data_IF_565433685052
#
_entry.id   IF_565433685052
#
_cell.length_a   1.000
_cell.length_b   1.000
_cell.length_c   1.000
_cell.angle_alpha   90.00
_cell.angle_beta   90.00
_cell.angle_gamma   90.00
#
_symmetry.space_group_name_H-M   'P 1'
#
loop_
_entity.id
_entity.type
_entity.pdbx_description
1 polymer ?
#
# COMPACT_ATOMS: atom_id res chain seq x y z
N UNK A 1 -9.90 -28.94 -10.87
CA UNK A 1 -10.54 -28.03 -9.97
C UNK A 1 -10.05 -28.96 -8.70
N UNK A 2 -10.83 -30.31 -8.76
CA UNK A 2 -10.75 -31.28 -8.13
C UNK A 2 -9.11 -31.66 -7.24
N UNK A 3 -8.05 -31.81 -7.69
CA UNK A 3 -6.52 -31.83 -7.92
C UNK A 3 -6.37 -30.34 -6.97
N UNK A 4 -6.46 -29.39 -7.43
CA UNK A 4 -5.90 -27.68 -6.71
C UNK A 4 -6.93 -28.08 -5.44
N UNK A 5 -8.35 -28.04 -5.12
CA UNK A 5 -9.05 -28.90 -4.05
C UNK A 5 -7.95 -29.66 -3.11
N UNK A 6 -7.90 -30.44 -3.92
CA UNK A 6 -6.53 -31.57 -2.64
C UNK A 6 -5.33 -31.30 -2.16
N UNK A 7 -4.91 -30.28 -3.23
CA UNK A 7 -3.52 -29.66 -2.98
C UNK A 7 -3.89 -28.03 -1.78
N UNK A 8 -4.86 -27.50 -2.19
CA UNK A 8 -4.87 -26.83 -0.40
C UNK A 8 -5.50 -27.28 0.59
N UNK A 9 -6.40 -28.44 0.39
CA UNK A 9 -6.27 -28.80 1.70
C UNK A 9 -5.21 -29.60 2.41
N UNK A 10 -4.26 -30.39 1.91
CA UNK A 10 -3.02 -31.02 2.54
C UNK A 10 -2.27 -29.76 2.86
N UNK A 11 -1.82 -28.48 1.96
CA UNK A 11 -1.16 -27.81 2.34
C UNK A 11 -2.11 -27.36 3.76
N UNK A 12 -3.24 -26.82 3.62
CA UNK A 12 -3.97 -26.33 5.24
C UNK A 12 -3.81 -27.59 6.08
N UNK A 13 -3.42 -29.05 6.38
CA UNK A 13 -3.51 -30.15 7.19
C UNK A 13 -1.95 -29.85 7.47
N UNK A 14 -1.01 -29.49 6.91
CA UNK A 14 0.21 -29.56 6.97
C UNK A 14 0.69 -28.47 7.68
N UNK A 15 -0.33 -27.46 7.47
CA UNK A 15 0.20 -25.72 8.27
C UNK A 15 -0.71 -25.96 9.83
N UNK A 16 -2.02 -26.96 9.58
CA UNK A 16 -2.63 -27.24 10.89
C UNK A 16 -2.19 -28.05 12.15
N UNK A 17 -0.95 -29.12 11.70
CA UNK A 17 -0.41 -30.21 12.56
C UNK A 17 0.97 -29.08 12.61
N UNK A 18 1.82 -28.16 12.14
CA UNK A 18 2.93 -27.65 12.11
C UNK A 18 2.62 -26.75 13.25
N UNK A 19 1.20 -26.28 13.58
CA UNK A 19 0.95 -25.41 14.46
C UNK A 19 0.86 -26.06 15.90
N UNK A 20 0.36 -27.45 15.76
CA UNK A 20 0.05 -28.20 16.89
C UNK A 20 1.34 -28.62 17.78
N UNK A 21 2.22 -28.99 17.03
CA UNK A 21 3.66 -29.33 17.01
C UNK A 21 4.14 -28.01 18.10
N UNK A 22 4.57 -27.02 17.52
CA UNK A 22 4.66 -26.07 17.83
C UNK A 22 4.42 -25.23 19.12
N UNK A 23 3.17 -25.32 19.25
CA UNK A 23 2.37 -25.19 20.64
C UNK A 23 2.97 -25.90 21.48
N UNK A 24 3.00 -27.25 21.01
CA UNK A 24 3.54 -28.10 22.33
C UNK A 24 4.85 -27.50 22.72
N UNK A 25 6.20 -27.30 22.11
CA UNK A 25 7.62 -27.50 21.77
C UNK A 25 7.39 -25.53 22.73
N UNK A 26 6.18 -24.84 22.32
CA UNK A 26 6.57 -23.63 23.22
C UNK A 26 5.96 -23.68 24.92
N UNK A 27 4.67 -24.35 24.84
CA UNK A 27 4.49 -24.87 26.29
C UNK A 27 5.15 -25.40 26.59
N UNK A 28 6.32 -26.61 26.36
CA UNK A 28 7.64 -27.06 27.18
C UNK A 28 8.89 -26.00 27.60
N UNK A 29 8.82 -24.96 26.60
CA UNK A 29 9.93 -24.60 26.54
C UNK A 29 9.58 -22.85 28.06
N UNK A 30 8.12 -22.53 27.83
CA UNK A 30 7.44 -21.78 28.71
C UNK A 30 7.85 -22.41 30.22
N UNK A 31 7.57 -23.86 30.30
CA UNK A 31 7.64 -24.38 31.72
C UNK A 31 9.09 -24.42 31.79
N UNK A 32 9.91 -25.08 31.35
CA UNK A 32 11.36 -24.66 31.65
C UNK A 32 11.90 -23.34 31.75
N UNK A 33 11.52 -22.79 31.05
CA UNK A 33 12.16 -20.99 31.94
C UNK A 33 11.50 -20.49 32.92
N UNK A 34 10.16 -20.76 33.02
CA UNK A 34 9.18 -20.49 34.17
C UNK A 34 9.96 -21.07 35.36
N UNK A 35 10.63 -22.48 35.46
CA UNK A 35 10.49 -23.03 36.44
C UNK A 35 12.43 -22.68 36.39
N UNK A 36 12.76 -22.14 35.36
CA UNK A 36 14.62 -21.91 35.94
C UNK A 36 14.47 -20.53 36.35
N UNK A 37 13.61 -19.64 36.19
CA UNK A 37 13.33 -18.32 36.71
C UNK A 37 12.68 -18.07 38.20
N UNK A 38 12.28 -19.16 38.56
CA UNK A 38 11.35 -19.33 40.08
C UNK A 38 12.59 -20.11 40.68
N UNK A 39 13.00 -21.34 40.21
CA UNK A 39 14.27 -22.15 40.88
C UNK A 39 15.75 -21.37 41.09
N UNK A 40 16.15 -20.02 40.48
CA UNK A 40 17.32 -19.62 40.36
C UNK A 40 17.35 -18.45 41.32
N UNK A 41 16.40 -17.90 41.32
CA UNK A 41 15.98 -16.61 41.65
C UNK A 41 16.37 -15.13 40.59
N UNK A 42 16.77 -15.60 39.51
CA UNK A 42 16.99 -14.44 38.07
C UNK A 42 16.30 -13.48 37.44
N UNK A 43 17.01 -12.60 38.69
CA UNK A 43 16.10 -10.99 37.86
C UNK A 43 16.56 -10.54 37.36
N UNK A 44 16.46 -9.33 36.07
CA UNK A 44 17.14 -8.40 35.36
C UNK A 44 17.40 -7.56 36.70
N UNK A 45 18.90 -7.25 36.24
CA UNK A 45 19.21 -5.93 36.70
C UNK A 45 18.39 -4.53 37.62
N UNK A 46 17.38 -4.53 36.69
CA UNK A 46 16.74 -3.64 36.92
C UNK A 46 15.76 -4.08 38.03
N UNK A 47 15.00 -5.01 38.00
CA UNK A 47 14.47 -5.73 38.86
C UNK A 47 14.81 -6.00 40.56
N UNK A 48 16.24 -6.67 40.23
CA UNK A 48 17.27 -6.00 41.31
C UNK A 48 17.10 -5.40 42.18
N UNK A 49 17.13 -4.14 41.77
CA UNK A 49 17.60 -2.74 41.86
C UNK A 49 16.15 -2.12 42.91
N UNK A 50 14.76 -2.61 42.31
CA UNK A 50 13.42 -2.28 42.80
C UNK A 50 13.23 -3.07 43.97
N UNK A 51 13.81 -4.31 44.01
CA UNK A 51 13.87 -5.39 45.17
C UNK A 51 14.68 -4.78 45.89
N UNK A 52 16.35 -4.36 46.12
CA UNK A 52 16.72 -3.47 47.06
C UNK A 52 16.08 -2.35 47.72
N UNK A 53 15.11 -2.00 46.46
CA UNK A 53 14.03 -0.46 47.72
C UNK A 53 13.05 -0.92 47.64
N UNK A 54 12.91 -2.03 47.99
CA UNK A 54 11.60 -2.59 48.23
C UNK A 54 10.50 -2.05 47.96
N UNK A 55 10.60 -1.70 46.66
CA UNK A 55 9.23 -1.41 45.74
C UNK A 55 9.01 -2.67 44.96
N UNK A 56 9.12 -3.59 45.10
CA UNK A 56 8.37 -4.94 44.48
C UNK A 56 8.72 -5.80 45.34
N UNK A 57 7.67 -6.90 46.39
CA UNK A 57 7.53 -7.96 46.71
C UNK A 57 7.66 -8.96 45.94
N UNK A 58 8.07 -10.34 46.36
CA UNK A 58 8.43 -11.34 46.09
C UNK A 58 7.88 -11.71 44.80
N UNK A 59 6.07 -11.61 45.76
CA UNK A 59 5.13 -12.14 44.50
C UNK A 59 4.80 -11.44 43.07
N UNK A 60 5.11 -10.27 43.73
CA UNK A 60 5.11 -9.17 42.38
C UNK A 60 6.22 -9.41 41.33
N UNK A 61 7.59 -9.73 41.74
CA UNK A 61 8.74 -10.29 41.34
C UNK A 61 8.37 -11.72 40.37
N UNK A 62 7.77 -12.81 41.05
CA UNK A 62 7.70 -13.95 40.37
C UNK A 62 6.66 -13.44 39.24
N UNK A 63 5.95 -12.81 39.93
CA UNK A 63 4.25 -12.81 38.35
C UNK A 63 4.94 -11.62 37.15
N UNK A 64 6.16 -11.32 37.25
CA UNK A 64 6.57 -10.19 36.43
C UNK A 64 7.92 -11.47 35.51
N UNK A 65 8.24 -12.28 36.15
CA UNK A 65 9.00 -13.42 35.39
C UNK A 65 8.26 -14.09 34.97
N UNK A 66 7.13 -14.14 35.28
CA UNK A 66 6.09 -15.47 34.82
C UNK A 66 5.77 -14.76 33.56
N UNK A 67 5.49 -13.55 33.50
CA UNK A 67 4.80 -12.54 32.33
C UNK A 67 6.42 -12.32 31.62
N UNK A 68 7.45 -12.33 31.58
CA UNK A 68 8.62 -12.03 30.92
C UNK A 68 8.65 -13.78 29.93
N UNK A 69 8.88 -14.89 31.00
CA UNK A 69 8.73 -15.91 30.19
C UNK A 69 7.62 -16.37 29.09
N UNK A 70 5.91 -16.09 29.25
CA UNK A 70 5.42 -16.11 28.61
C UNK A 70 5.21 -15.33 27.34
N UNK A 71 5.88 -13.83 27.53
CA UNK A 71 5.60 -12.64 26.47
C UNK A 71 5.85 -12.75 25.51
N UNK A 72 6.96 -14.04 24.68
CA UNK A 72 7.05 -13.91 23.34
C UNK A 72 5.98 -14.81 22.95
N UNK A 73 5.45 -15.46 23.58
CA UNK A 73 4.20 -16.96 23.65
C UNK A 73 3.04 -15.65 23.33
N UNK A 74 2.88 -15.24 24.34
CA UNK A 74 1.49 -14.30 24.44
C UNK A 74 1.64 -13.41 23.02
N UNK A 75 2.57 -12.73 22.46
CA UNK A 75 2.75 -11.94 21.77
C UNK A 75 2.21 -12.05 20.33
N UNK A 76 2.63 -13.57 20.25
CA UNK A 76 2.88 -14.65 18.94
C UNK A 76 1.37 -14.95 18.56
N UNK A 77 1.07 -15.86 19.84
CA UNK A 77 -0.20 -16.19 20.29
C UNK A 77 0.33 -17.95 19.45
N UNK A 78 -0.74 -18.74 19.35
CA UNK A 78 -0.39 -20.01 19.41
C UNK A 78 -0.12 -20.66 17.52
N UNK A 79 -0.52 -19.34 16.90
CA UNK A 79 -1.18 -19.43 15.57
C UNK A 79 0.20 -18.90 14.51
N UNK A 80 1.21 -19.87 14.84
CA UNK A 80 2.04 -19.62 13.86
C UNK A 80 2.83 -20.87 13.16
N UNK A 81 3.49 -20.83 11.79
CA UNK A 81 3.60 -21.71 11.31
C UNK A 81 5.27 -21.52 11.12
N UNK A 82 6.08 -22.19 10.89
CA UNK A 82 7.65 -22.18 10.97
C UNK A 82 7.78 -22.46 9.36
N UNK A 83 8.57 -22.40 8.53
CA UNK A 83 9.03 -22.45 7.75
C UNK A 83 10.74 -23.18 7.36
N UNK A 84 10.82 -24.02 6.68
CA UNK A 84 12.30 -24.58 6.32
C UNK A 84 13.23 -23.87 6.68
N UNK A 85 13.12 -22.19 6.25
CA UNK A 85 14.43 -21.31 6.55
C UNK A 85 14.10 -20.76 7.94
N UNK A 86 13.02 -21.27 8.84
CA UNK A 86 13.11 -20.92 10.33
C UNK A 86 11.91 -19.53 10.45
N UNK A 87 11.45 -19.00 9.05
CA UNK A 87 10.73 -18.05 9.66
C UNK A 87 9.24 -18.53 9.68
N UNK A 88 8.49 -17.72 10.87
CA UNK A 88 7.79 -17.98 11.64
C UNK A 88 6.33 -17.36 10.60
N UNK A 89 5.32 -17.62 10.28
CA UNK A 89 3.92 -16.65 9.59
C UNK A 89 3.08 -16.83 10.35
N UNK A 90 2.18 -16.06 10.99
CA UNK A 90 0.87 -16.53 11.36
C UNK A 90 -0.14 -17.38 10.60
N UNK A 91 -0.78 -18.29 11.07
CA UNK A 91 -1.55 -19.36 10.70
C UNK A 91 -2.80 -18.63 9.30
N UNK A 92 -3.34 -17.73 9.98
CA UNK A 92 -4.51 -16.85 8.93
C UNK A 92 -4.00 -16.09 8.15
N UNK A 93 -2.54 -15.62 8.07
CA UNK A 93 -1.81 -14.70 6.93
C UNK A 93 -1.69 -16.26 6.18
N UNK A 94 -0.99 -17.01 6.34
CA UNK A 94 -1.01 -18.33 5.29
C UNK A 94 -1.85 -19.20 4.47
N UNK A 95 -3.16 -19.13 5.41
CA UNK A 95 -3.92 -19.49 4.78
C UNK A 95 -4.71 -18.45 3.97
N UNK A 96 -5.22 -17.13 4.14
CA UNK A 96 -5.15 -15.76 3.44
C UNK A 96 -4.61 -16.22 2.04
N UNK A 97 -3.01 -16.19 2.07
CA UNK A 97 -2.21 -16.57 1.48
C UNK A 97 -2.52 -17.58 -0.02
N UNK A 98 -2.70 -18.86 0.99
CA UNK A 98 -2.78 -20.41 0.47
C UNK A 98 -4.54 -20.27 -0.89
N UNK A 99 -5.28 -19.45 -0.06
CA UNK A 99 -6.65 -18.94 -0.77
C UNK A 99 -6.33 -18.30 -1.67
N UNK A 100 -5.69 -17.39 -1.61
CA UNK A 100 -5.57 -16.32 -3.05
C UNK A 100 -4.59 -17.11 -4.20
N UNK A 101 -3.30 -17.91 -3.61
CA UNK A 101 -2.85 -18.18 -4.63
C UNK A 101 -3.95 -19.63 -5.30
N UNK A 102 -4.78 -20.48 -4.57
CA UNK A 102 -5.69 -20.95 -5.03
C UNK A 102 -6.52 -19.96 -5.94
N UNK A 103 -7.37 -19.29 -6.17
CA UNK A 103 -8.03 -18.24 -6.68
C UNK A 103 -7.60 -17.91 -7.45
N UNK A 104 -6.53 -17.59 -7.32
CA UNK A 104 -5.72 -16.95 -9.15
C UNK A 104 -5.60 -17.93 -9.96
N UNK A 105 -4.86 -18.83 -9.19
CA UNK A 105 -4.29 -20.44 -9.89
C UNK A 105 -6.16 -21.11 -10.56
N UNK A 106 -7.13 -21.12 -9.87
CA UNK A 106 -8.35 -21.43 -10.78
C UNK A 106 -8.98 -20.56 -12.16
N UNK A 107 -8.45 -19.22 -11.55
CA UNK A 107 -8.95 -17.87 -12.24
C UNK A 107 -7.88 -18.02 -14.30
N UNK A 108 -6.67 -18.32 -13.80
CA UNK A 108 -5.67 -18.50 -15.00
C UNK A 108 -6.21 -19.69 -16.06
N UNK A 109 -5.89 -20.53 -15.19
CA UNK A 109 -6.71 -22.14 -15.73
C UNK A 109 -7.92 -21.94 -16.48
N UNK A 110 -9.47 -21.20 -15.71
CA UNK A 110 -9.98 -20.67 -16.68
C UNK A 110 -10.35 -19.86 -18.06
N UNK A 111 -9.43 -18.74 -17.31
CA UNK A 111 -9.05 -17.66 -19.22
C UNK A 111 -8.23 -18.78 -19.82
N UNK A 112 -7.25 -19.47 -19.35
CA UNK A 112 -6.39 -20.34 -20.62
C UNK A 112 -7.07 -21.09 -21.36
N UNK A 113 -8.30 -21.77 -20.42
CA UNK A 113 -9.31 -22.79 -21.25
C UNK A 113 -10.09 -22.06 -22.07
N UNK A 114 -10.44 -20.76 -22.01
CA UNK A 114 -11.20 -20.20 -22.52
C UNK A 114 -10.04 -19.43 -24.21
N UNK A 115 -8.66 -19.16 -23.39
CA UNK A 115 -7.85 -18.59 -25.15
C UNK A 115 -7.66 -19.71 -25.69
N UNK A 116 -7.87 -21.06 -25.04
CA UNK A 116 -7.33 -22.05 -25.62
C UNK A 116 -8.62 -22.64 -26.89
N UNK A 117 -9.81 -22.51 -26.57
CA UNK A 117 -10.65 -22.45 -27.24
C UNK A 117 -10.94 -21.41 -28.50
N UNK A 118 -10.18 -20.70 -28.40
CA UNK A 118 -10.19 -19.07 -29.28
C UNK A 118 -8.97 -19.46 -30.09
N UNK A 119 -8.18 -20.60 -29.54
CA UNK A 119 -6.89 -20.69 -30.63
C UNK A 119 -5.54 -19.59 -30.06
N UNK A 120 -6.30 -18.77 -29.02
CA UNK A 120 -5.23 -17.65 -28.35
C UNK A 120 -3.96 -18.20 -27.33
N UNK A 121 -3.07 -17.93 -27.77
CA UNK A 121 -1.74 -18.42 -26.64
C UNK A 121 -0.94 -17.37 -26.49
N UNK A 122 -1.17 -15.96 -26.74
CA UNK A 122 -0.62 -15.01 -26.11
C UNK A 122 -1.05 -14.03 -24.96
N UNK A 123 -0.45 -13.86 -23.95
CA UNK A 123 -0.47 -13.19 -22.64
C UNK A 123 0.37 -11.89 -22.36
N UNK A 124 -0.29 -11.27 -21.83
CA UNK A 124 0.94 -10.17 -21.22
C UNK A 124 0.65 -10.49 -19.46
N UNK A 125 1.58 -9.95 -18.88
CA UNK A 125 1.56 -9.69 -17.41
C UNK A 125 0.79 -8.75 -17.15
N UNK A 126 0.09 -8.43 -16.01
CA UNK A 126 -0.45 -7.11 -15.37
C UNK A 126 0.56 -6.75 -14.72
N UNK A 127 0.46 -5.21 -14.79
CA UNK A 127 1.45 -4.54 -13.59
C UNK A 127 0.53 -3.73 -12.50
N UNK A 128 1.49 -3.87 -11.41
CA UNK A 128 0.48 -3.26 -9.96
C UNK A 128 1.47 -2.46 -9.53
N UNK A 129 0.86 -1.23 -8.79
CA UNK A 129 1.82 -0.88 -7.75
C UNK A 129 2.25 -1.52 -6.78
N UNK A 130 3.89 -1.39 -6.27
CA UNK A 130 4.01 -2.72 -4.78
C UNK A 130 4.45 -4.29 -5.15
N UNK A 131 4.91 -4.50 -6.77
CA UNK A 131 5.36 -5.75 -7.04
C UNK A 131 6.43 -5.97 -6.38
N UNK A 132 6.61 -6.99 -5.60
CA UNK A 132 7.86 -7.95 -5.55
C UNK A 132 8.94 -7.67 -6.43
N UNK A 133 10.12 -7.63 -5.81
CA UNK A 133 11.13 -7.75 -6.29
C UNK A 133 11.77 -8.82 -7.47
N UNK A 134 10.79 -9.73 -6.84
CA UNK A 134 11.13 -11.16 -7.98
C UNK A 134 10.09 -11.07 -9.53
N UNK A 135 8.50 -10.49 -9.10
CA UNK A 135 7.71 -10.18 -10.19
C UNK A 135 7.52 -9.45 -10.73
N UNK A 136 8.07 -7.71 -10.94
CA UNK A 136 8.66 -6.72 -10.82
C UNK A 136 9.03 -6.48 -12.33
N UNK A 137 10.17 -7.60 -12.31
CA UNK A 137 10.86 -7.92 -13.49
C UNK A 137 10.07 -8.26 -14.93
N UNK A 138 8.77 -8.65 -14.61
CA UNK A 138 8.26 -9.66 -15.21
C UNK A 138 6.72 -8.64 -15.82
N UNK A 139 6.51 -7.45 -15.26
CA UNK A 139 5.33 -6.49 -15.34
C UNK A 139 5.39 -6.42 -16.54
N UNK A 140 4.54 -6.45 -17.84
CA UNK A 140 3.95 -5.44 -18.88
C UNK A 140 4.97 -6.78 -20.12
N UNK A 141 5.48 -7.22 -19.69
CA UNK A 141 5.85 -8.65 -20.55
C UNK A 141 4.98 -9.56 -21.14
N UNK A 142 5.27 -9.97 -22.28
CA UNK A 142 4.62 -10.95 -23.08
C UNK A 142 4.73 -12.30 -23.57
N UNK A 143 4.51 -13.17 -22.93
CA UNK A 143 4.61 -14.50 -22.99
C UNK A 143 3.35 -15.45 -23.55
N UNK A 144 4.00 -16.41 -24.19
CA UNK A 144 3.20 -17.74 -24.43
C UNK A 144 2.66 -18.31 -23.67
N UNK A 145 1.75 -18.22 -23.79
CA UNK A 145 0.96 -19.00 -22.26
C UNK A 145 0.55 -21.11 -22.95
N UNK A 146 2.39 -21.28 -22.49
CA UNK A 146 2.27 -23.29 -22.46
C UNK A 146 1.89 -23.63 -21.63
N UNK A 147 1.47 -22.91 -20.28
CA UNK A 147 0.65 -23.68 -18.96
C UNK A 147 -0.93 -23.97 -18.96
N UNK A 148 -1.40 -22.71 -19.06
CA UNK A 148 -3.24 -22.79 -19.28
C UNK A 148 -3.37 -22.88 -20.53
N UNK A 149 -3.05 -22.11 -20.97
CA UNK A 149 -4.04 -22.36 -22.70
C UNK A 149 -2.94 -23.41 -23.71
N UNK A 150 -2.22 -24.08 -23.65
CA UNK A 150 -1.49 -24.62 -24.41
C UNK A 150 -0.19 -24.52 -25.34
N UNK A 151 -0.01 -23.33 -25.09
CA UNK A 151 0.51 -22.56 -26.47
C UNK A 151 1.96 -23.03 -26.64
N UNK A 152 2.60 -22.72 -27.72
CA UNK A 152 4.00 -23.66 -28.28
C UNK A 152 4.54 -21.88 -28.48
N UNK A 153 6.33 -22.42 -29.11
CA UNK A 153 7.04 -21.81 -29.22
C UNK A 153 7.34 -21.26 -30.89
N UNK A 154 5.75 -21.99 -31.23
CA UNK A 154 5.39 -21.72 -32.73
C UNK A 154 4.46 -20.52 -32.78
N UNK A 155 3.54 -20.21 -31.75
CA UNK A 155 2.76 -19.47 -31.63
C UNK A 155 3.42 -17.76 -31.75
N UNK A 156 4.44 -17.43 -31.99
CA UNK A 156 5.14 -16.13 -31.43
C UNK A 156 6.60 -16.21 -31.27
N UNK A 157 7.67 -15.35 -31.18
CA UNK A 157 8.82 -15.01 -30.53
C UNK A 157 9.27 -14.40 -29.09
N UNK A 158 8.00 -14.70 -28.35
CA UNK A 158 8.03 -14.68 -26.91
C UNK A 158 8.77 -15.71 -25.85
N UNK A 159 9.05 -15.31 -24.81
CA UNK A 159 9.12 -16.74 -23.38
C UNK A 159 8.22 -17.32 -23.40
N UNK A 160 8.31 -18.55 -23.18
CA UNK A 160 7.57 -19.43 -22.52
C UNK A 160 6.89 -19.15 -20.80
N UNK A 161 5.66 -18.84 -20.23
CA UNK A 161 5.37 -18.21 -19.67
C UNK A 161 5.71 -19.70 -18.93
N UNK A 162 5.93 -20.65 -18.68
CA UNK A 162 6.25 -21.71 -17.69
C UNK A 162 7.85 -21.47 -17.34
N UNK A 163 8.62 -21.04 -18.23
CA UNK A 163 10.03 -20.12 -18.06
C UNK A 163 9.99 -19.39 -17.00
N UNK A 164 9.15 -18.46 -16.99
CA UNK A 164 9.29 -17.44 -16.33
C UNK A 164 8.69 -17.39 -14.98
N UNK A 165 7.66 -18.77 -14.74
CA UNK A 165 7.37 -19.56 -13.69
C UNK A 165 8.21 -19.80 -12.92
N UNK A 166 9.35 -20.99 -13.81
CA UNK A 166 10.71 -21.19 -12.67
C UNK A 166 11.79 -20.26 -12.47
N UNK A 167 11.56 -18.88 -12.52
CA UNK A 167 12.36 -17.74 -12.37
C UNK A 167 11.33 -17.04 -11.29
N UNK A 168 10.37 -17.72 -10.88
CA UNK A 168 9.82 -17.30 -9.27
C UNK A 168 8.53 -16.03 -10.37
N UNK A 169 7.95 -16.09 -10.58
CA UNK A 169 7.26 -15.66 -11.27
C UNK A 169 5.41 -16.07 -11.24
N UNK A 170 4.44 -15.75 -11.12
CA UNK A 170 3.38 -16.32 -10.35
C UNK A 170 3.35 -16.88 -9.18
N UNK A 171 4.40 -16.38 -8.10
CA UNK A 171 4.74 -17.37 -6.61
C UNK A 171 3.45 -17.42 -6.05
N UNK A 172 3.68 -18.39 -4.69
CA UNK A 172 2.51 -17.97 -3.87
C UNK A 172 2.43 -16.54 -2.90
N UNK A 173 0.85 -16.40 -3.08
CA UNK A 173 1.11 -15.10 -2.46
C UNK A 173 1.04 -13.77 -3.97
N UNK A 174 1.14 -14.09 -5.12
CA UNK A 174 1.47 -13.22 -6.23
C UNK A 174 -0.12 -12.91 -6.38
N UNK A 175 -0.04 -11.18 -6.55
CA UNK A 175 -1.13 -10.46 -7.34
C UNK A 175 -1.34 -10.49 -8.97
N UNK A 176 -0.04 -10.49 -9.41
CA UNK A 176 -0.11 -10.31 -10.95
C UNK A 176 -1.01 -11.49 -11.75
N UNK A 177 -1.22 -10.93 -12.63
CA UNK A 177 -2.30 -11.48 -13.16
C UNK A 177 -2.11 -11.63 -14.50
N UNK A 178 -2.72 -12.43 -16.00
CA UNK A 178 -2.35 -12.50 -17.50
C UNK A 178 -3.27 -11.92 -17.48
N UNK A 179 -3.04 -10.68 -18.76
CA UNK A 179 -4.52 -10.31 -19.99
C UNK A 179 -4.49 -10.92 -20.94
N UNK A 180 -5.02 -11.76 -21.94
CA UNK A 180 -4.86 -11.85 -23.40
C UNK A 180 -4.38 -10.71 -24.31
N UNK A 181 -2.74 -11.10 -24.73
CA UNK A 181 -2.12 -9.93 -25.59
C UNK A 181 -2.97 -10.37 -27.14
N UNK A 182 -3.11 -9.07 -27.79
CA UNK A 182 -4.03 -9.14 -29.05
C UNK A 182 -2.15 -8.51 -30.07
N UNK A 183 -1.70 -8.54 -30.55
CA UNK A 183 -0.77 -8.07 -31.46
C UNK A 183 -1.38 -7.04 -32.30
N UNK A 184 -2.34 -7.22 -33.15
CA UNK A 184 -2.76 -6.35 -33.82
C UNK A 184 -3.76 -5.34 -33.10
N UNK A 185 -3.77 -4.92 -31.71
CA UNK A 185 -4.31 -4.19 -31.12
C UNK A 185 -3.01 -3.17 -30.90
N UNK A 186 -1.61 -3.60 -31.64
CA UNK A 186 -0.54 -2.63 -30.64
C UNK A 186 -0.63 -1.31 -30.60
N UNK A 187 -0.40 -0.04 -29.75
CA UNK A 187 -0.45 1.00 -29.72
C UNK A 187 -1.56 1.66 -28.99
N UNK A 188 -2.74 0.55 -28.87
CA UNK A 188 -4.00 1.24 -28.10
C UNK A 188 -3.38 1.42 -26.61
N UNK A 189 -2.67 2.12 -26.06
CA UNK A 189 -2.32 2.96 -24.45
C UNK A 189 -3.50 2.22 -23.83
N UNK A 190 -3.87 1.34 -23.13
CA UNK A 190 -4.60 1.52 -21.98
C UNK A 190 -4.09 2.05 -20.67
N UNK A 191 -4.72 3.09 -20.82
CA UNK A 191 -4.39 3.83 -19.32
C UNK A 191 -4.25 3.09 -18.27
N UNK A 192 -3.34 2.87 -17.70
CA UNK A 192 -3.83 1.46 -16.14
C UNK A 192 -3.81 2.48 -15.13
N UNK A 193 -5.21 2.20 -14.30
CA UNK A 193 -4.93 2.67 -12.75
C UNK A 193 -3.92 2.15 -11.86
N UNK A 194 -3.09 2.69 -11.97
CA UNK A 194 -1.26 1.40 -11.28
C UNK A 194 -1.23 2.33 -10.17
N UNK A 195 -1.31 3.89 -9.60
CA UNK A 195 -0.76 4.25 -8.68
C UNK A 195 -2.15 4.31 -7.89
N UNK A 196 -3.57 4.55 -8.25
CA UNK A 196 -4.44 4.23 -6.96
C UNK A 196 -4.10 2.94 -6.04
N UNK A 197 -3.61 2.21 -6.87
CA UNK A 197 -3.93 0.50 -6.08
C UNK A 197 -2.71 0.29 -5.45
N UNK A 198 -1.84 1.79 -5.72
CA UNK A 198 -0.14 1.43 -4.50
C UNK A 198 -0.90 2.25 -3.05
N UNK A 199 -1.63 3.21 -3.49
CA UNK A 199 -2.21 3.66 -2.43
C UNK A 199 -2.80 2.81 -1.10
N UNK A 200 -4.47 2.41 -2.46
CA UNK A 200 -4.84 1.51 -1.51
C UNK A 200 -4.01 0.32 -0.66
N UNK A 201 -2.82 -0.48 -1.47
CA UNK A 201 -2.07 -1.77 -0.83
C UNK A 201 -1.37 -1.32 0.43
N UNK A 202 -1.13 0.38 0.75
CA UNK A 202 -0.35 0.56 1.70
C UNK A 202 -1.46 0.72 2.67
N UNK A 203 -2.67 1.46 2.69
CA UNK A 203 -3.62 1.72 3.36
C UNK A 203 -4.01 0.76 4.31
N UNK A 204 -4.32 -0.54 3.10
CA UNK A 204 -4.61 -1.99 3.96
C UNK A 204 -3.18 -2.54 4.54
N UNK A 205 -2.35 -2.65 4.22
CA UNK A 205 -1.18 -3.23 5.03
C UNK A 205 -1.23 -1.85 6.20
N UNK A 206 -1.58 -0.94 6.49
CA UNK A 206 -1.43 0.21 7.30
C UNK A 206 -2.98 -0.79 8.00
N UNK A 207 -3.86 -0.95 7.95
CA UNK A 207 -4.95 -1.00 8.90
C UNK A 207 -4.62 -2.44 9.21
N UNK A 208 -3.98 -3.63 8.31
CA UNK A 208 -3.80 -5.13 9.05
C UNK A 208 -2.85 -4.90 9.71
N UNK A 209 -2.13 -3.92 10.09
CA UNK A 209 -0.81 -3.47 11.09
C UNK A 209 -1.26 -2.94 12.38
N UNK A 210 -2.51 -2.11 12.14
CA UNK A 210 -3.27 -1.76 13.46
C UNK A 210 -3.82 -3.21 14.17
N UNK A 211 -4.86 -3.43 13.41
CA UNK A 211 -5.40 -5.06 13.75
C UNK A 211 -4.44 -6.13 14.56
N UNK A 212 -3.10 -5.98 13.60
CA UNK A 212 -2.22 -7.37 14.59
C UNK A 212 -1.59 -6.78 15.76
N UNK A 213 -1.54 -5.36 15.88
CA UNK A 213 -1.19 -5.24 17.47
C UNK A 213 -1.99 -5.34 18.22
N UNK A 214 -3.27 -4.66 17.99
CA UNK A 214 -4.59 -4.87 18.69
C UNK A 214 -4.86 -6.22 19.09
N UNK A 215 -5.09 -7.09 18.51
CA UNK A 215 -4.77 -8.52 18.68
C UNK A 215 -3.42 -9.08 19.94
N UNK A 216 -2.17 -8.61 19.52
CA UNK A 216 -1.24 -9.00 20.36
C UNK A 216 -1.37 -8.60 21.69
N UNK A 217 -1.72 -6.94 21.82
CA UNK A 217 -1.69 -6.39 23.16
C UNK A 217 -2.84 -7.02 24.32
N UNK A 218 -4.24 -7.35 23.19
CA UNK A 218 -5.15 -7.82 23.90
C UNK A 218 -4.67 -9.44 24.27
N UNK A 219 -4.29 -10.33 23.50
CA UNK A 219 -3.30 -11.89 24.19
C UNK A 219 -2.22 -10.97 25.32
N UNK A 220 -1.73 -10.06 25.40
CA UNK A 220 -0.50 -9.77 26.56
C UNK A 220 -1.63 -9.51 27.54
N UNK A 221 -2.70 -8.71 27.19
CA UNK A 221 -3.52 -8.59 28.42
C UNK A 221 -3.80 -9.17 29.56
N UNK A 222 -4.49 -10.10 28.43
CA UNK A 222 -5.41 -11.49 29.15
C UNK A 222 -4.57 -12.63 29.70
N UNK A 223 -3.34 -12.78 28.91
CA UNK A 223 -2.42 -14.00 29.31
C UNK A 223 -1.50 -13.56 30.65
N UNK A 224 -1.51 -12.00 30.96
CA UNK A 224 -0.13 -11.49 32.02
C UNK A 224 -0.99 -11.94 33.48
N UNK A 225 -0.39 -11.83 34.36
CA UNK A 225 -0.46 -11.85 35.66
C UNK A 225 -0.46 -10.78 36.48
N UNK A 226 0.67 -9.97 36.19
CA UNK A 226 1.45 -8.92 36.78
C UNK A 226 0.26 -7.82 36.41
N UNK A 227 -0.05 -7.27 37.56
CA UNK A 227 -1.14 -6.24 37.30
C UNK A 227 -0.76 -4.97 36.97
N UNK A 228 0.57 -4.83 36.74
CA UNK A 228 1.44 -3.50 36.67
C UNK A 228 1.37 -3.83 34.87
N UNK A 229 1.45 -5.03 34.02
CA UNK A 229 1.72 -5.75 32.84
C UNK A 229 0.23 -5.19 31.93
N UNK A 230 -0.37 -5.89 32.89
CA UNK A 230 -2.34 -5.90 32.91
C UNK A 230 -2.48 -4.22 32.27
N UNK A 231 -1.82 -3.41 32.80
CA UNK A 231 -2.22 -1.95 33.01
C UNK A 231 -1.80 -1.45 31.55
N UNK A 232 -0.76 -1.75 31.62
CA UNK A 232 0.48 -1.08 30.30
C UNK A 232 -0.34 -1.96 29.22
N UNK A 233 -0.32 -3.18 28.68
CA UNK A 233 -0.93 -3.75 27.54
C UNK A 233 -2.28 -3.17 27.19
N UNK A 234 -2.96 -3.41 28.44
CA UNK A 234 -4.59 -2.75 28.20
C UNK A 234 -4.40 -0.84 27.37
N UNK A 235 -3.48 -0.44 27.97
CA UNK A 235 -3.30 1.25 27.15
C UNK A 235 -2.69 1.28 26.31
N UNK A 236 -1.60 -0.07 25.42
CA UNK A 236 -1.44 0.36 24.60
C UNK A 236 -2.29 -0.54 23.39
N UNK A 237 -3.28 -1.30 23.89
CA UNK A 237 -4.35 -2.04 23.02
C UNK A 237 -5.28 -0.53 22.54
N UNK A 238 -5.53 0.25 23.90
CA UNK A 238 -6.27 1.38 23.51
C UNK A 238 -5.61 2.69 22.68
N UNK A 239 -4.44 3.26 22.93
CA UNK A 239 -3.76 3.72 21.98
C UNK A 239 -4.09 3.18 20.43
N UNK A 240 -3.86 1.72 19.82
CA UNK A 240 -4.19 1.04 18.69
C UNK A 240 -5.26 1.34 18.18
N UNK A 241 -6.79 0.76 19.13
CA UNK A 241 -7.82 1.33 18.66
C UNK A 241 -8.30 2.26 18.21
N UNK A 242 -7.47 3.68 19.13
CA UNK A 242 -7.97 4.89 18.92
C UNK A 242 -7.33 5.21 17.74
N UNK A 243 -6.07 4.67 17.46
CA UNK A 243 -5.64 4.98 16.00
C UNK A 243 -6.50 4.28 14.74
N UNK A 244 -7.14 3.21 14.86
CA UNK A 244 -8.55 2.33 14.16
C UNK A 244 -9.15 3.05 13.88
N UNK A 245 -9.44 3.81 14.65
CA UNK A 245 -11.13 5.10 14.52
C UNK A 245 -10.50 6.24 14.05
N UNK A 246 -9.14 6.77 14.41
CA UNK A 246 -8.80 7.81 13.21
C UNK A 246 -8.74 7.71 12.00
N UNK A 247 -8.35 6.55 11.67
CA UNK A 247 -8.41 6.18 10.23
C UNK A 247 -9.42 5.66 9.70
N UNK A 248 -10.78 5.57 10.46
CA UNK A 248 -12.13 4.70 10.06
C UNK A 248 -12.96 6.15 10.16
N UNK A 249 -13.03 7.12 11.18
CA UNK A 249 -13.66 8.25 10.96
C UNK A 249 -13.15 9.43 9.80
N UNK A 250 -12.04 9.59 9.88
CA UNK A 250 -11.88 10.66 8.72
C UNK A 250 -12.01 10.47 7.05
N UNK A 251 -12.74 11.22 6.31
CA UNK A 251 -12.68 11.18 5.21
C UNK A 251 -11.79 11.14 3.84
N UNK A 252 -10.78 10.59 4.45
CA UNK A 252 -9.73 10.64 3.57
C UNK A 252 -8.16 9.52 4.17
N UNK A 253 -7.67 9.30 3.09
CA UNK A 253 -6.36 8.99 3.97
C UNK A 253 -5.08 9.72 3.89
N UNK A 254 -4.10 9.48 5.01
CA UNK A 254 -2.93 9.92 4.46
C UNK A 254 -2.17 9.21 3.91
N UNK A 255 -1.51 8.93 2.36
CA UNK A 255 -0.76 8.50 2.12
C UNK A 255 0.52 9.27 1.84
N UNK A 256 1.32 9.93 2.61
CA UNK A 256 2.14 10.95 2.05
C UNK A 256 3.51 9.80 2.30
N UNK A 257 3.14 8.98 3.58
CA UNK A 257 4.24 8.18 4.39
C UNK A 257 4.38 6.94 2.59
N UNK A 258 3.15 6.66 1.69
CA UNK A 258 3.50 5.82 0.71
C UNK A 258 4.14 6.44 -0.31
N UNK A 259 3.99 7.51 -0.58
CA UNK A 259 5.05 8.54 -1.55
C UNK A 259 6.32 8.55 -1.24
N UNK A 260 6.27 8.91 0.01
CA UNK A 260 7.92 8.85 0.29
C UNK A 260 8.63 7.35 -0.11
N UNK A 261 7.87 6.49 0.46
CA UNK A 261 8.11 5.03 0.47
C UNK A 261 8.47 4.63 -1.02
N UNK A 262 8.01 5.21 -1.77
CA UNK A 262 8.38 4.87 -3.32
C UNK A 262 8.60 6.42 -4.15
N UNK A 263 8.97 7.20 -3.78
CA UNK A 263 9.54 8.31 -4.32
C UNK A 263 11.28 7.37 -4.81
N UNK A 264 11.54 7.59 -6.18
CA UNK A 264 13.12 7.85 -6.65
C UNK A 264 13.48 9.55 -7.17
N UNK A 265 13.82 10.55 -6.17
CA UNK A 265 14.21 11.60 -6.61
C UNK A 265 15.00 11.53 -7.24
N UNK A 266 15.06 13.19 -8.54
CA UNK A 266 15.91 13.34 -9.11
C UNK A 266 16.40 12.13 -10.09
N UNK A 267 15.32 11.17 -10.25
CA UNK A 267 15.39 9.71 -11.19
C UNK A 267 14.26 10.40 -12.48
N UNK A 268 14.22 11.55 -12.62
CA UNK A 268 13.54 11.28 -14.18
C UNK A 268 13.69 13.05 -14.35
N UNK A 269 13.22 13.52 -15.56
CA UNK A 269 12.99 14.49 -16.02
C UNK A 269 11.92 15.86 -16.13
N UNK A 270 11.68 16.56 -15.88
CA UNK A 270 10.64 17.37 -16.33
C UNK A 270 10.78 17.64 -17.57
N UNK A 271 9.48 17.23 -18.22
CA UNK A 271 9.32 17.28 -19.61
C UNK A 271 8.08 18.21 -20.56
N UNK A 272 8.33 18.63 -21.37
CA UNK A 272 7.31 20.18 -22.19
C UNK A 272 6.10 18.71 -22.96
N UNK A 273 5.02 18.93 -22.45
CA UNK A 273 3.89 18.05 -23.47
C UNK A 273 3.90 18.62 -25.13
N UNK A 274 4.32 17.84 -25.68
CA UNK A 274 3.86 18.20 -26.85
C UNK A 274 2.51 18.18 -27.61
N UNK A 275 1.42 18.34 -26.68
CA UNK A 275 0.06 18.06 -26.94
C UNK A 275 -0.82 18.17 -25.77
N UNK A 276 -2.45 18.50 -26.00
CA UNK A 276 -3.06 17.66 -25.00
C UNK A 276 -3.73 17.32 -25.66
N UNK A 277 -5.07 16.68 -24.71
CA UNK A 277 -5.76 15.94 -25.14
C UNK A 277 -7.02 16.34 -24.11
N UNK A 278 -8.27 17.52 -24.81
CA UNK A 278 -9.54 17.70 -23.89
C UNK A 278 -10.65 17.08 -24.80
N UNK A 279 -11.89 16.95 -24.08
CA UNK A 279 -12.93 16.21 -24.66
C UNK A 279 -12.83 15.49 -25.94
N UNK A 280 -11.89 14.80 -25.66
CA UNK A 280 -11.68 13.96 -26.80
C UNK A 280 -10.93 14.36 -28.33
N UNK A 281 -10.71 16.09 -28.12
CA UNK A 281 -10.12 16.54 -28.89
C UNK A 281 -8.61 16.87 -28.63
N UNK A 282 -7.63 16.49 -29.49
CA UNK A 282 -6.20 16.45 -29.31
C UNK A 282 -5.38 17.61 -30.05
N UNK A 283 -5.25 18.92 -29.18
CA UNK A 283 -4.50 19.87 -29.35
C UNK A 283 -2.67 19.87 -29.13
N UNK A 284 -2.24 20.21 -30.25
CA UNK A 284 -0.96 20.35 -30.51
C UNK A 284 -0.13 21.27 -30.19
N UNK A 285 0.65 21.74 -29.39
CA UNK A 285 1.29 22.71 -29.65
C UNK A 285 1.90 23.31 -30.98
N UNK A 286 1.27 24.79 -31.24
CA UNK A 286 1.53 25.81 -32.20
C UNK A 286 2.81 27.29 -31.88
N UNK A 287 2.61 27.18 -30.48
CA UNK A 287 3.45 28.71 -30.24
C UNK A 287 2.50 29.42 -30.28
N UNK A 288 0.62 29.57 -30.51
CA UNK A 288 0.20 30.97 -31.13
C UNK A 288 -1.36 30.31 -29.84
N UNK A 289 -2.15 29.25 -30.44
CA UNK A 289 -3.43 28.65 -30.26
C UNK A 289 -2.87 28.03 -28.90
N UNK A 290 -1.71 27.46 -29.11
CA UNK A 290 -1.52 25.88 -27.83
C UNK A 290 -0.34 26.24 -27.76
N UNK A 291 0.11 27.02 -26.32
CA UNK A 291 1.67 27.56 -25.78
C UNK A 291 2.16 26.54 -25.15
N UNK A 292 3.58 26.64 -24.76
CA UNK A 292 3.92 26.67 -23.52
C UNK A 292 4.53 27.84 -22.54
N UNK A 293 3.54 28.26 -21.64
CA UNK A 293 3.61 29.35 -20.93
C UNK A 293 3.21 28.92 -19.41
N UNK A 294 4.92 29.07 -18.66
CA UNK A 294 4.44 28.60 -17.44
C UNK A 294 4.77 29.54 -16.51
N UNK A 295 3.99 30.02 -15.71
CA UNK A 295 4.57 30.89 -14.17
C UNK A 295 5.71 30.32 -13.31
N UNK A 296 6.13 30.61 -12.59
CA UNK A 296 7.31 30.87 -11.80
C UNK A 296 7.14 29.66 -10.79
N UNK A 297 5.86 30.14 -10.17
CA UNK A 297 5.09 28.99 -9.16
C UNK A 297 4.92 27.59 -9.88
N UNK A 298 4.63 27.97 -10.95
CA UNK A 298 4.32 26.08 -12.02
C UNK A 298 5.80 25.58 -11.71
N UNK A 299 6.21 26.14 -12.29
CA UNK A 299 8.04 25.95 -12.90
C UNK A 299 8.88 25.35 -11.02
N UNK A 300 8.29 26.12 -10.28
CA UNK A 300 9.17 26.01 -9.07
C UNK A 300 8.38 24.40 -8.19
N UNK A 301 7.00 24.35 -8.36
CA UNK A 301 6.20 23.05 -7.82
C UNK A 301 6.63 21.93 -8.92
N UNK A 302 6.77 22.45 -9.87
CA UNK A 302 7.66 21.13 -11.08
C UNK A 302 8.52 20.98 -10.33
N UNK A 303 9.74 21.35 -10.32
CA UNK A 303 10.87 21.11 -9.56
C UNK A 303 11.25 20.75 -8.09
N UNK A 304 9.87 21.02 -7.26
CA UNK A 304 9.68 20.34 -6.01
C UNK A 304 9.51 18.74 -6.09
N UNK A 305 8.39 18.49 -7.26
CA UNK A 305 7.54 17.03 -7.32
C UNK A 305 8.63 16.45 -8.03
N UNK A 306 9.25 16.41 -8.45
CA UNK A 306 10.61 15.65 -9.55
C UNK A 306 12.04 15.30 -8.58
N UNK A 307 11.84 16.49 -7.29
CA UNK A 307 13.22 16.55 -6.35
C UNK A 307 12.81 16.01 -5.34
N UNK A 308 11.65 15.57 -4.94
CA UNK A 308 11.22 14.92 -3.47
C UNK A 308 10.51 13.69 -4.17
N UNK A 309 9.76 13.27 -5.22
CA UNK A 309 9.16 12.30 -5.55
C UNK A 309 10.03 10.88 -6.60
N UNK A 310 10.33 11.89 -7.98
CA UNK A 310 11.05 11.52 -8.54
C UNK A 310 9.57 11.12 -9.40
N UNK A 311 9.82 10.29 -10.79
CA UNK A 311 9.01 9.94 -12.15
C UNK A 311 8.49 11.35 -12.88
N UNK A 312 8.25 10.74 -14.05
CA UNK A 312 8.24 11.81 -15.19
C UNK A 312 7.06 12.46 -14.84
N UNK A 313 7.17 14.02 -14.78
CA UNK A 313 6.57 15.18 -14.57
C UNK A 313 6.15 15.82 -16.08
N UNK A 314 5.16 15.89 -16.71
CA UNK A 314 4.91 16.66 -18.07
C UNK A 314 4.26 18.19 -17.77
N UNK A 315 5.01 19.21 -17.94
CA UNK A 315 4.13 20.09 -18.23
C UNK A 315 3.01 20.44 -18.93
N UNK A 316 1.85 20.79 -18.76
CA UNK A 316 0.63 20.76 -20.17
C UNK A 316 0.42 22.06 -20.29
N UNK A 317 0.74 22.18 -21.61
CA UNK A 317 0.45 23.57 -22.56
C UNK A 317 -1.19 24.23 -21.97
N UNK A 318 -0.74 25.64 -22.47
CA UNK A 318 -2.21 26.60 -21.88
C UNK A 318 -2.67 26.35 -23.65
N UNK A 319 -4.57 26.23 -24.04
CA UNK A 319 -5.00 26.70 -24.95
C UNK A 319 -5.70 27.93 -24.96
N UNK A 320 -5.18 28.97 -25.76
CA UNK A 320 -5.82 30.21 -26.00
C UNK A 320 -7.09 30.16 -26.73
N UNK A 321 -6.77 29.66 -28.02
CA UNK A 321 -8.10 28.79 -28.74
C UNK A 321 -8.02 27.93 -29.48
N UNK A 322 -9.55 27.13 -29.52
CA UNK A 322 -10.60 27.69 -28.90
C UNK A 322 -10.50 28.13 -27.17
N UNK A 323 -11.47 29.74 -27.06
CA UNK A 323 -11.57 30.34 -25.65
C UNK A 323 -12.23 29.52 -24.87
N UNK A 324 -11.75 29.76 -23.68
CA UNK A 324 -12.88 29.18 -22.08
C UNK A 324 -12.29 27.23 -22.22
N UNK A 325 -11.56 26.79 -23.21
CA UNK A 325 -10.80 25.48 -22.70
C UNK A 325 -9.80 25.83 -21.49
N UNK A 326 -9.87 24.77 -20.35
CA UNK A 326 -9.05 25.03 -18.86
C UNK A 326 -7.90 23.53 -19.25
N UNK A 327 -6.89 23.67 -19.20
CA UNK A 327 -5.74 22.32 -18.89
C UNK A 327 -5.48 22.41 -17.33
N UNK A 328 -5.24 21.43 -16.95
CA UNK A 328 -4.52 21.26 -16.16
C UNK A 328 -3.21 21.44 -16.36
N UNK A 329 -2.26 21.95 -15.00
CA UNK A 329 -0.97 22.66 -14.90
C UNK A 329 0.22 21.23 -15.58
N UNK A 330 -0.34 20.19 -14.68
CA UNK A 330 0.87 18.79 -15.09
C UNK A 330 0.15 17.38 -14.88
N UNK A 331 0.76 16.76 -15.55
CA UNK A 331 0.65 15.02 -16.05
C UNK A 331 2.03 14.72 -15.07
N UNK A 332 1.44 14.21 -13.58
CA UNK A 332 2.09 13.66 -13.05
C UNK A 332 1.77 12.12 -12.31
N UNK A 333 2.76 11.39 -12.22
CA UNK A 333 2.53 9.82 -12.11
C UNK A 333 1.37 9.29 -12.77
N UNK A 334 1.06 9.54 -14.22
CA UNK A 334 -0.15 9.69 -14.98
C UNK A 334 -1.32 10.26 -14.79
N UNK A 335 -1.56 11.32 -13.70
CA UNK A 335 -2.37 11.90 -12.91
C UNK A 335 -2.50 13.21 -13.86
N UNK A 336 -3.96 13.51 -14.05
CA UNK A 336 -3.74 15.42 -14.17
C UNK A 336 -3.82 16.05 -12.57
N UNK A 337 -2.85 16.96 -12.53
CA UNK A 337 -2.82 17.80 -11.33
C UNK A 337 -2.66 19.32 -11.95
N UNK A 338 -3.62 20.05 -10.93
CA UNK A 338 -3.97 21.12 -11.11
C UNK A 338 -3.41 22.20 -9.91
N UNK A 339 -2.62 23.22 -9.79
CA UNK A 339 -1.30 24.15 -8.78
C UNK A 339 -2.67 25.15 -8.33
N UNK A 340 -2.99 25.32 -7.15
CA UNK A 340 -3.36 26.69 -6.54
C UNK A 340 -2.27 27.54 -5.41
N UNK A 341 -1.76 27.96 -5.66
CA UNK A 341 -1.22 28.98 -4.99
C UNK A 341 -1.84 29.86 -3.87
N UNK A 342 -2.10 29.29 -2.61
CA UNK A 342 -3.20 30.12 -1.79
C UNK A 342 -2.25 31.24 -0.92
N UNK A 343 -3.19 32.46 -0.92
CA UNK A 343 -2.48 33.58 -0.21
C UNK A 343 -3.41 34.11 0.89
N UNK A 344 -4.54 33.38 0.77
CA UNK A 344 -5.89 33.99 1.65
C UNK A 344 -5.76 33.16 2.83
N UNK A 345 -5.87 33.37 4.03
CA UNK A 345 -6.76 33.05 5.29
C UNK A 345 -7.79 32.07 5.61
N UNK A 346 -8.76 32.84 5.05
CA UNK A 346 -10.33 32.23 5.11
C UNK A 346 -10.46 30.75 5.12
N UNK A 347 -11.33 30.89 6.13
CA UNK A 347 -11.38 29.38 6.67
C UNK A 347 -12.63 28.26 5.33
N UNK A 348 -12.65 29.07 4.38
CA UNK A 348 -13.05 28.45 3.05
C UNK A 348 -12.26 28.18 1.64
N UNK A 349 -11.34 28.87 2.05
CA UNK A 349 -10.48 30.11 0.80
C UNK A 349 -9.77 28.53 -0.25
N UNK A 350 -9.69 26.68 0.05
CA UNK A 350 -9.07 25.92 -0.41
C UNK A 350 -10.47 25.52 -1.37
N UNK A 351 -11.83 25.26 -0.62
CA UNK A 351 -13.05 25.46 -1.00
C UNK A 351 -13.35 26.23 -2.39
N UNK A 352 -13.55 27.36 -2.04
CA UNK A 352 -13.35 28.42 -3.03
C UNK A 352 -12.72 28.08 -4.55
N UNK A 353 -11.53 27.70 -4.16
CA UNK A 353 -10.72 27.27 -5.20
C UNK A 353 -10.83 26.36 -6.29
N UNK A 354 -11.54 25.62 -5.40
CA UNK A 354 -11.63 24.32 -6.30
C UNK A 354 -12.92 24.52 -6.37
N UNK A 355 -14.03 24.78 -6.48
CA UNK A 355 -15.55 24.82 -7.05
C UNK A 355 -15.27 25.79 -8.13
N UNK A 356 -14.93 26.50 -8.55
CA UNK A 356 -14.26 27.28 -9.28
C UNK A 356 -13.78 26.16 -11.06
N UNK A 357 -13.40 25.21 -10.58
CA UNK A 357 -12.51 24.56 -11.00
C UNK A 357 -12.92 22.79 -11.52
N UNK A 358 -14.02 22.61 -11.45
CA UNK A 358 -14.54 21.35 -12.03
C UNK A 358 -14.16 20.16 -12.89
N UNK A 359 -13.69 21.38 -14.11
CA UNK A 359 -13.55 20.76 -15.45
C UNK A 359 -11.85 20.66 -15.69
N UNK A 360 -11.41 20.94 -14.88
CA UNK A 360 -9.66 21.10 -14.96
C UNK A 360 -9.04 19.55 -14.23
N UNK A 361 -9.09 19.34 -13.46
CA UNK A 361 -8.58 18.41 -12.68
C UNK A 361 -9.21 17.53 -11.70
N UNK A 362 -9.11 16.42 -11.00
CA UNK A 362 -9.39 15.32 -9.92
C UNK A 362 -8.52 16.02 -8.81
N UNK A 363 -7.20 15.94 -9.30
CA UNK A 363 -5.96 16.31 -7.87
C UNK A 363 -5.44 17.56 -8.20
N UNK A 364 -5.01 18.11 -7.15
CA UNK A 364 -4.78 19.23 -6.13
C UNK A 364 -3.69 19.80 -5.83
N UNK A 365 -2.78 20.39 -6.20
CA UNK A 365 -1.43 20.95 -5.01
C UNK A 365 -2.09 22.40 -4.66
N UNK A 366 -2.00 22.26 -3.52
CA UNK A 366 -2.46 23.70 -2.40
C UNK A 366 -1.24 23.88 -2.11
N UNK A 367 -0.27 24.79 -2.70
CA UNK A 367 0.77 25.75 -2.14
C UNK A 367 0.23 26.98 -1.14
N UNK A 368 0.43 26.74 0.10
CA UNK A 368 -0.11 27.68 1.18
C UNK A 368 1.40 28.13 1.54
N UNK A 369 2.32 28.23 1.12
CA UNK A 369 3.75 28.67 1.17
C UNK A 369 3.90 30.35 1.85
N UNK A 370 2.99 30.92 1.18
CA UNK A 370 2.99 32.42 1.20
C UNK A 370 1.23 32.47 1.97
N UNK A 371 0.93 31.89 2.64
CA UNK A 371 -0.47 31.53 3.58
C UNK A 371 -0.12 31.93 4.48
N UNK A 372 -0.53 32.42 5.88
CA UNK A 372 -0.77 32.18 6.82
C UNK A 372 -1.90 31.17 7.80
N UNK A 373 -1.96 30.51 6.86
CA UNK A 373 -3.00 28.83 6.84
C UNK A 373 -1.96 28.26 7.34
N UNK A 374 -2.05 27.40 8.42
CA UNK A 374 -1.47 26.25 8.60
C UNK A 374 -1.90 24.47 8.30
N UNK A 375 -1.02 24.22 8.31
CA UNK A 375 -1.45 22.70 7.72
C UNK A 375 -2.30 21.97 8.35
N UNK A 376 -2.82 22.00 9.72
CA UNK A 376 -3.80 21.26 10.60
C UNK A 376 -4.96 22.17 9.78
N UNK A 377 -5.41 23.09 9.74
CA UNK A 377 -6.43 23.83 9.37
C UNK A 377 -6.67 23.49 7.65
N UNK A 378 -5.44 23.75 6.97
CA UNK A 378 -5.49 23.26 5.52
C UNK A 378 -6.10 21.67 5.25
N UNK A 379 -5.92 20.71 6.36
CA UNK A 379 -6.53 19.55 6.26
C UNK A 379 -7.63 19.53 6.28
N UNK A 380 -8.39 20.17 7.34
CA UNK A 380 -9.57 20.22 7.82
C UNK A 380 -10.32 20.67 6.71
N UNK A 381 -9.98 21.74 6.31
CA UNK A 381 -10.71 22.70 5.19
C UNK A 381 -10.58 21.39 4.03
N UNK A 382 -9.60 20.86 3.76
CA UNK A 382 -9.89 19.35 2.31
C UNK A 382 -10.75 18.42 2.90
N UNK A 383 -10.42 17.89 4.40
CA UNK A 383 -11.70 17.50 4.43
C UNK A 383 -12.75 17.95 4.73
N UNK A 384 -13.36 19.07 4.41
CA UNK A 384 -14.68 19.50 4.72
C UNK A 384 -15.10 19.55 2.74
N UNK A 385 -14.05 19.93 2.08
CA UNK A 385 -13.63 19.38 0.44
C UNK A 385 -14.46 18.07 -0.11
N UNK A 386 -13.91 17.03 0.92
CA UNK A 386 -14.24 15.35 0.64
C UNK A 386 -15.48 15.59 0.55
N UNK A 387 -16.37 15.98 1.76
CA UNK A 387 -17.33 15.60 2.12
C UNK A 387 -18.82 16.21 1.13
N UNK A 388 -18.43 17.83 0.69
CA UNK A 388 -19.07 18.30 0.08
C UNK A 388 -20.02 17.47 -1.39
N UNK A 389 -20.54 17.58 -1.50
CA UNK A 389 -21.62 16.98 -2.72
C UNK A 389 -21.03 17.45 -4.00
N UNK A 390 -20.75 18.67 -3.86
CA UNK A 390 -20.32 20.35 -5.37
C UNK A 390 -18.69 19.58 -5.03
N UNK A 391 -17.92 19.03 -4.43
CA UNK A 391 -16.67 18.92 -4.59
C UNK A 391 -16.46 17.57 -4.60
N UNK A 392 -17.31 16.64 -4.57
CA UNK A 392 -17.19 14.96 -5.01
C UNK A 392 -16.18 14.67 -5.77
N UNK A 393 -15.77 15.14 -7.54
CA UNK A 393 -14.76 14.99 -7.96
C UNK A 393 -13.44 14.97 -7.67
N UNK A 394 -13.33 15.78 -6.16
CA UNK A 394 -11.63 16.28 -5.88
C UNK A 394 -11.81 14.46 -5.09
N UNK A 395 -10.27 14.11 -6.03
CA UNK A 395 -10.04 12.91 -5.79
C UNK A 395 -8.41 12.71 -4.78
N UNK A 396 -7.55 13.63 -5.04
CA UNK A 396 -6.15 13.64 -4.27
C UNK A 396 -5.91 15.07 -4.13
N UNK A 397 -5.30 15.31 -2.92
CA UNK A 397 -4.44 16.69 -2.71
C UNK A 397 -3.51 16.71 -2.20
N UNK A 398 -2.69 17.47 -2.74
CA UNK A 398 -1.21 17.68 -2.31
C UNK A 398 -1.23 19.03 -1.44
N UNK A 399 -0.99 18.95 0.10
CA UNK A 399 -0.76 20.82 0.19
C UNK A 399 0.73 20.54 1.12
N UNK A 400 1.27 21.89 0.21
CA UNK A 400 2.68 21.75 0.49
C UNK A 400 2.87 23.50 1.46
N UNK A 401 3.39 23.49 2.38
CA UNK A 401 4.18 24.55 2.73
C UNK A 401 5.08 24.43 3.33
N UNK A 402 6.18 25.50 2.42
CA UNK A 402 7.92 24.99 2.74
C UNK A 402 8.63 23.61 1.99
N UNK A 403 8.91 23.54 3.02
CA UNK A 403 9.60 21.98 3.04
C UNK A 403 8.27 20.95 3.39
N UNK A 404 7.26 20.61 4.17
CA UNK A 404 6.39 20.30 4.47
C UNK A 404 5.06 19.92 3.69
N UNK A 405 4.55 19.05 3.53
CA UNK A 405 3.30 18.90 2.95
C UNK A 405 2.64 17.26 3.59
N UNK A 406 1.31 17.43 2.83
CA UNK A 406 0.50 16.24 2.99
C UNK A 406 -0.40 15.83 1.85
N UNK A 407 0.00 14.34 1.81
CA UNK A 407 -0.61 13.97 0.58
C UNK A 407 -2.35 13.10 0.93
N UNK A 408 -3.26 14.31 0.73
CA UNK A 408 -4.80 13.28 0.94
C UNK A 408 -5.33 12.57 -0.10
N UNK A 409 -5.56 11.21 -0.05
CA UNK A 409 -6.49 10.56 -0.40
C UNK A 409 -8.06 9.82 -0.16
N UNK A 410 -8.98 10.46 -0.97
CA UNK A 410 -10.49 10.76 -0.76
C UNK A 410 -10.94 9.07 -0.79
N UNK A 411 -10.98 9.06 0.56
CA UNK A 411 -12.24 7.55 0.79
C UNK A 411 -13.53 7.44 -0.32
#
# INVERSE_FOLDING_TARGET
INSLIKSVNNDLKTANTAVLRMANDQYRQVIHKSAFFVGNGVFTEQQAAKMATKELTELQLTKLAIDESNKDFLSRGLNSIEYADGRRVNIASYSQMAVRTANLRAQLMGEGNFRKSLGRHLVQATSHGGACPICQKWEGRIFIDDVYSGGTSKDGNYMLLSTAMKQGFLHPNCRHGLTTYYPELEGIENETEEEYQADMDYINQRINYIERNIKRYDRLAKGSVASSNIRDYNQKKKNWVSEEDRISQNGYYDVTDAWINTATPNSNKIIDSKSITHDGIRYRVDGKNVVLEYSKAEKDIAEWLESTFGGQLRMNPRINYPEGIKTSDYIFRKENWDLKTITGNSNQVLYHTVYKKKSQSNNFIFDITNSVLGMEEAIKQVEKIYKRPDTKFVKRVIIKKNQNFKILLKK
#
